data_IF_318806907102
#
_entry.id   IF_318806907102
#
_cell.length_a   1.000
_cell.length_b   1.000
_cell.length_c   1.000
_cell.angle_alpha   90.00
_cell.angle_beta   90.00
_cell.angle_gamma   90.00
#
_symmetry.space_group_name_H-M   'P 1'
#
loop_
_entity.id
_entity.type
_entity.pdbx_description
1 polymer ?
#
# COMPACT_ATOMS: atom_id res chain seq x y z
N UNK A 1 -25.76 13.11 0.56
CA UNK A 1 -24.57 13.69 0.81
C UNK A 1 -23.18 12.66 0.14
N UNK A 2 -22.84 13.65 -0.45
CA UNK A 2 -21.77 12.85 -0.66
C UNK A 2 -20.60 13.35 -0.17
N UNK A 3 -19.50 12.45 -0.67
CA UNK A 3 -18.21 12.22 0.87
C UNK A 3 -17.66 13.69 0.71
N UNK A 4 -17.49 14.61 -0.44
CA UNK A 4 -16.54 15.55 -0.55
C UNK A 4 -17.37 16.82 0.11
N UNK A 5 -18.41 16.58 0.61
CA UNK A 5 -19.76 17.96 0.93
C UNK A 5 -19.03 17.64 2.43
N UNK A 6 -18.70 16.31 3.01
CA UNK A 6 -17.78 16.46 4.02
C UNK A 6 -16.94 16.53 4.64
N UNK A 7 -16.18 17.05 3.72
CA UNK A 7 -14.41 17.22 3.61
C UNK A 7 -14.49 19.02 4.06
N UNK A 8 -13.40 19.39 4.94
CA UNK A 8 -13.35 21.27 5.37
C UNK A 8 -11.47 21.01 5.18
N UNK A 9 -11.68 22.32 4.29
CA UNK A 9 -10.36 23.88 3.78
C UNK A 9 -9.21 22.56 3.21
N UNK A 10 -8.35 21.63 3.96
CA UNK A 10 -7.00 21.01 3.44
C UNK A 10 -7.45 19.65 2.97
N UNK A 11 -8.94 19.35 3.82
CA UNK A 11 -9.53 17.97 2.94
C UNK A 11 -9.74 18.33 1.59
N UNK A 12 -10.21 19.01 1.38
CA UNK A 12 -11.47 19.44 0.04
C UNK A 12 -10.04 19.73 -1.28
N UNK A 13 -8.92 20.52 -0.46
CA UNK A 13 -8.02 20.77 -1.23
C UNK A 13 -7.54 19.37 -1.72
N UNK A 14 -6.90 18.77 -0.88
CA UNK A 14 -6.53 17.70 -0.91
C UNK A 14 -7.13 16.19 -1.96
N UNK A 15 -8.67 16.28 -1.63
CA UNK A 15 -9.75 15.74 -2.26
C UNK A 15 -9.69 16.08 -4.04
N UNK A 16 -9.54 17.53 -3.66
CA UNK A 16 -9.40 17.65 -5.72
C UNK A 16 -8.51 17.46 -6.38
N UNK A 17 -6.50 17.47 -5.96
CA UNK A 17 -5.60 17.21 -6.63
C UNK A 17 -5.64 15.29 -6.77
N UNK A 18 -6.47 14.66 -6.03
CA UNK A 18 -6.62 13.15 -6.29
C UNK A 18 -7.30 13.04 -7.91
N UNK A 19 -6.79 12.03 -8.83
CA UNK A 19 -7.09 11.77 -9.94
C UNK A 19 -8.70 11.67 -10.15
N UNK A 20 -9.26 11.41 -11.46
CA UNK A 20 -10.84 11.72 -11.30
C UNK A 20 -11.17 9.95 -11.34
N UNK A 21 -10.34 9.22 -11.46
CA UNK A 21 -10.23 7.44 -11.16
C UNK A 21 -10.55 7.35 -9.51
N UNK A 22 -9.10 8.02 -9.11
CA UNK A 22 -9.06 7.45 -7.33
C UNK A 22 -10.42 8.32 -7.02
N UNK A 23 -11.10 9.13 -7.68
CA UNK A 23 -11.99 9.75 -7.24
C UNK A 23 -13.55 9.13 -7.30
N UNK A 24 -13.19 8.54 -8.07
CA UNK A 24 -14.81 7.35 -8.90
C UNK A 24 -15.02 6.07 -7.80
N UNK A 25 -13.90 5.77 -7.42
CA UNK A 25 -14.11 4.74 -6.68
C UNK A 25 -14.28 4.23 -5.17
N UNK A 26 -14.83 4.20 -4.34
CA UNK A 26 -14.97 4.03 -2.95
C UNK A 26 -13.35 3.23 -2.33
N UNK A 27 -13.02 1.97 -3.17
CA UNK A 27 -11.91 1.76 -2.40
C UNK A 27 -10.40 2.65 -2.52
N UNK A 28 -10.44 2.96 -3.94
CA UNK A 28 -8.79 4.39 -4.02
C UNK A 28 -9.05 5.72 -3.08
N UNK A 29 -10.47 5.94 -3.67
CA UNK A 29 -10.40 7.36 -2.23
C UNK A 29 -10.08 6.95 -0.99
N UNK A 30 -11.14 5.54 -0.48
CA UNK A 30 -10.21 5.33 1.29
C UNK A 30 -8.91 4.58 1.28
N UNK A 31 -8.61 3.98 0.52
CA UNK A 31 -6.86 3.84 0.29
C UNK A 31 -6.13 5.47 0.22
N UNK A 32 -6.43 5.88 -0.51
CA UNK A 32 -5.53 7.46 -0.32
C UNK A 32 -5.67 8.41 1.01
N UNK A 33 -6.97 8.35 1.60
CA UNK A 33 -7.28 8.98 2.84
C UNK A 33 -7.13 8.73 3.98
N UNK A 34 -6.56 6.61 3.58
CA UNK A 34 -5.33 6.03 4.72
C UNK A 34 -3.99 6.43 4.91
N UNK A 35 -3.84 6.58 4.02
CA UNK A 35 -2.48 7.28 2.96
C UNK A 35 -2.44 8.30 4.10
N UNK A 36 -3.14 9.52 3.77
CA UNK A 36 -2.60 10.90 4.12
C UNK A 36 -2.78 11.41 5.38
N UNK A 37 -4.04 10.83 5.60
CA UNK A 37 -4.56 11.30 6.95
C UNK A 37 -4.70 10.08 8.44
N UNK A 38 -4.19 8.74 7.65
CA UNK A 38 -4.66 7.70 9.11
C UNK A 38 -3.13 7.36 9.76
N UNK A 39 -2.25 7.39 8.36
CA UNK A 39 -0.59 7.53 8.79
C UNK A 39 -0.77 5.64 8.59
N UNK A 40 -1.60 4.72 8.01
CA UNK A 40 -1.97 3.43 8.05
C UNK A 40 -1.47 2.58 7.05
N UNK A 41 -1.00 2.71 5.97
CA UNK A 41 -0.74 2.31 4.96
C UNK A 41 1.30 2.10 4.74
N UNK A 42 1.80 1.16 5.35
CA UNK A 42 2.77 0.30 4.98
C UNK A 42 2.55 0.23 3.98
N UNK A 43 2.94 0.68 2.78
CA UNK A 43 2.58 -0.31 1.69
C UNK A 43 3.13 -1.29 1.25
N UNK A 44 3.14 -1.99 -0.07
CA UNK A 44 3.05 -3.08 -0.07
C UNK A 44 4.60 -3.49 -0.31
N UNK A 45 5.22 -2.48 -1.09
CA UNK A 45 6.36 -2.17 -1.30
C UNK A 45 7.21 -2.31 0.39
N UNK A 46 7.19 -1.43 1.48
CA UNK A 46 7.63 -1.10 2.70
C UNK A 46 7.16 -1.88 3.66
N UNK A 47 6.34 -3.15 2.86
CA UNK A 47 6.24 -4.37 3.97
C UNK A 47 7.15 -5.47 3.20
N UNK A 48 7.47 -5.26 1.98
CA UNK A 48 8.26 -6.09 1.83
C UNK A 48 9.81 -5.75 1.52
N UNK A 49 10.35 -4.40 1.86
CA UNK A 49 11.36 -3.83 2.48
C UNK A 49 11.74 -4.25 3.92
N UNK A 50 11.52 -4.24 4.47
CA UNK A 50 10.74 -4.02 6.07
C UNK A 50 10.26 -5.32 6.45
N UNK A 51 10.16 -6.63 5.83
CA UNK A 51 9.99 -7.86 5.91
C UNK A 51 11.21 -8.46 6.33
N UNK A 52 11.05 -8.95 7.95
CA UNK A 52 12.23 -9.71 8.65
C UNK A 52 11.88 -11.34 8.72
N UNK A 53 12.83 -11.90 8.59
CA UNK A 53 12.41 -13.43 9.54
C UNK A 53 12.32 -13.88 11.16
N UNK A 54 10.91 -14.34 11.55
CA UNK A 54 11.26 -14.47 13.28
C UNK A 54 12.36 -15.41 13.36
N UNK A 55 12.97 -15.41 14.89
CA UNK A 55 13.45 -16.46 15.58
C UNK A 55 12.90 -17.73 15.25
N UNK A 56 11.37 -17.27 15.48
CA UNK A 56 10.75 -19.36 15.39
C UNK A 56 10.36 -19.62 14.17
N UNK A 57 10.58 -19.02 12.82
CA UNK A 57 10.30 -19.40 11.39
C UNK A 57 11.13 -19.97 10.88
N UNK A 58 10.56 -20.95 10.20
CA UNK A 58 11.62 -21.96 9.56
C UNK A 58 11.93 -21.14 8.24
N UNK A 59 13.34 -21.60 7.68
CA UNK A 59 13.76 -20.66 6.75
C UNK A 59 13.01 -20.93 5.11
N UNK A 60 12.28 -21.92 4.99
CA UNK A 60 11.22 -22.32 3.98
C UNK A 60 9.98 -21.21 4.18
N UNK A 61 9.35 -21.07 4.97
CA UNK A 61 7.99 -20.64 5.76
C UNK A 61 8.67 -18.74 5.44
N UNK A 62 9.34 -18.75 5.46
CA UNK A 62 10.14 -17.21 5.44
C UNK A 62 10.38 -17.00 3.70
N UNK A 63 10.29 -17.78 3.28
CA UNK A 63 11.11 -17.30 1.66
C UNK A 63 9.55 -17.76 0.71
N UNK A 64 8.86 -18.37 1.57
CA UNK A 64 7.51 -18.36 0.87
C UNK A 64 6.61 -17.11 1.24
N UNK A 65 6.60 -16.77 2.54
CA UNK A 65 5.93 -14.94 2.80
C UNK A 65 6.69 -14.49 2.39
N UNK A 66 7.92 -14.36 1.83
CA UNK A 66 8.58 -13.20 1.35
C UNK A 66 8.17 -13.14 -0.13
N UNK A 67 7.87 -14.11 -0.81
CA UNK A 67 7.49 -14.35 -2.26
C UNK A 67 6.10 -14.11 -2.14
N UNK A 68 5.22 -14.51 -1.40
CA UNK A 68 3.73 -13.30 -1.46
C UNK A 68 3.86 -12.11 -1.24
N UNK A 69 4.56 -11.74 -0.30
CA UNK A 69 4.60 -10.18 -0.33
C UNK A 69 5.30 -9.48 -1.63
N UNK A 70 6.30 -9.99 -2.22
CA UNK A 70 7.00 -9.45 -3.33
C UNK A 70 6.06 -9.30 -4.16
N UNK A 71 4.83 -10.39 -4.57
CA UNK A 71 3.88 -10.25 -5.63
C UNK A 71 3.57 -9.32 -5.11
N UNK A 72 2.77 -9.40 -3.77
CA UNK A 72 1.66 -7.87 -3.50
C UNK A 72 2.20 -6.72 -3.98
N UNK A 73 3.50 -6.93 -3.59
CA UNK A 73 4.58 -5.14 -3.73
C UNK A 73 4.84 -4.74 -5.32
N UNK A 74 4.31 -5.87 -6.20
CA UNK A 74 4.39 -6.16 -7.67
C UNK A 74 6.50 -6.24 -8.06
N UNK A 75 6.99 -6.49 -7.16
CA UNK A 75 8.82 -5.97 -7.32
C UNK A 75 8.99 -7.84 -8.17
N UNK A 76 9.76 -7.49 -8.76
CA UNK A 76 10.24 -8.19 -9.76
C UNK A 76 11.66 -8.84 -9.20
N UNK A 77 11.41 -9.93 -8.59
CA UNK A 77 12.78 -10.41 -7.88
C UNK A 77 12.90 -11.88 -8.48
N UNK A 78 12.61 -12.21 -9.80
CA UNK A 78 13.18 -13.39 -10.67
C UNK A 78 14.36 -12.92 -11.35
N UNK A 79 14.41 -11.67 -11.74
CA UNK A 79 15.72 -10.40 -12.44
C UNK A 79 17.25 -10.97 -11.71
N UNK A 80 17.19 -10.45 -10.49
CA UNK A 80 18.15 -10.93 -9.45
C UNK A 80 18.83 -11.99 -8.89
N UNK A 81 17.89 -13.03 -9.45
CA UNK A 81 18.81 -14.32 -9.09
C UNK A 81 19.57 -14.62 -10.46
N UNK A 82 19.80 -13.54 -11.11
CA UNK A 82 20.35 -14.52 -12.97
C UNK A 82 21.93 -13.58 -12.49
N UNK A 83 22.57 -12.78 -11.29
CA UNK A 83 23.59 -12.08 -11.53
C UNK A 83 24.46 -13.16 -10.46
#
# INVERSE_FOLDING_TARGET
MQFPELLTDRAKTWYRQLSRETRKSWPDLQKAFELEYCGLAITAQQKYYELRRKSSEEPLDYLYRMNVQAMEAKIDYAQAASV
#
